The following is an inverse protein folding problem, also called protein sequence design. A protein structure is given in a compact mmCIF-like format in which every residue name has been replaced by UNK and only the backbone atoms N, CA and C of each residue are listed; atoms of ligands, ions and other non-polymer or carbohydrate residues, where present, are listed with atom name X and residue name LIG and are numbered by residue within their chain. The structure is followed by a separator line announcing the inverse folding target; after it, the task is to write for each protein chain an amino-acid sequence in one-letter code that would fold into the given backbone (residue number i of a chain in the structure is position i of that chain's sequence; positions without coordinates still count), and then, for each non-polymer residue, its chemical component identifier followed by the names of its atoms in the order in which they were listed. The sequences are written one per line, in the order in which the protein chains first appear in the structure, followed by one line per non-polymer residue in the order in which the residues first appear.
data_IF_663076839920
#
_entry.id   IF_663076839920
#
_cell.length_a   1.000
_cell.length_b   1.000
_cell.length_c   1.000
_cell.angle_alpha   90.00
_cell.angle_beta   90.00
_cell.angle_gamma   90.00
#
_symmetry.space_group_name_H-M   'P 1'
#
loop_
_entity.id
_entity.type
_entity.pdbx_description
1 polymer ?
#
# COMPACT_ATOMS: atom_id res chain seq x y z
N UNK A 1 -23.28 3.53 3.69
CA UNK A 1 -22.32 3.88 2.89
C UNK A 1 -21.03 4.76 3.77
N UNK A 2 -20.25 3.98 3.55
CA UNK A 2 -18.75 4.58 4.45
C UNK A 2 -18.67 5.55 3.76
N UNK A 3 -18.25 6.69 4.90
CA UNK A 3 -17.33 8.24 4.63
C UNK A 3 -16.05 7.82 3.79
N UNK A 4 -15.65 8.46 2.61
CA UNK A 4 -14.42 8.30 1.77
C UNK A 4 -13.43 9.25 3.05
N UNK A 5 -12.34 7.99 3.28
CA UNK A 5 -11.57 8.63 4.15
C UNK A 5 -10.20 8.98 2.99
N UNK A 6 -9.85 10.36 3.65
CA UNK A 6 -8.67 11.33 3.28
C UNK A 6 -7.54 11.17 4.26
N UNK A 7 -6.45 10.56 3.18
CA UNK A 7 -5.27 10.18 4.11
C UNK A 7 -3.72 11.39 3.01
N UNK A 8 -3.60 12.47 3.39
CA UNK A 8 -2.95 13.66 2.29
C UNK A 8 -3.53 13.50 1.52
N UNK A 9 -2.85 13.50 0.09
CA UNK A 9 -3.38 13.92 -1.11
C UNK A 9 -3.97 12.51 -1.12
N UNK A 10 -4.26 11.58 -1.09
CA UNK A 10 -5.15 10.52 -1.57
C UNK A 10 -6.61 10.11 -1.06
N UNK A 11 -7.64 9.60 -1.22
CA UNK A 11 -8.99 9.80 -1.18
C UNK A 11 -9.50 8.32 -1.55
N UNK A 12 -9.69 7.34 0.17
CA UNK A 12 -10.20 6.07 -0.09
C UNK A 12 -11.31 5.90 -0.52
N UNK A 13 -12.62 5.54 -1.45
CA UNK A 13 -13.86 5.05 -1.00
C UNK A 13 -14.02 3.76 -1.21
N UNK A 14 -15.02 3.03 -0.29
CA UNK A 14 -14.81 2.03 0.17
C UNK A 14 -15.96 0.88 -1.67
N UNK A 15 -15.51 0.10 -1.84
CA UNK A 15 -15.52 -0.39 -2.88
C UNK A 15 -16.54 -1.94 -2.94
N UNK A 16 -17.75 -2.14 -2.32
CA UNK A 16 -18.36 -3.24 -2.17
C UNK A 16 -18.46 -3.97 -3.31
N UNK A 17 -18.18 -3.95 -4.17
CA UNK A 17 -17.52 -4.97 -5.71
C UNK A 17 -16.35 -5.60 -5.58
N UNK A 18 -15.58 -5.39 -4.66
CA UNK A 18 -14.23 -6.28 -4.60
C UNK A 18 -14.46 -7.09 -3.75
N UNK A 19 -14.23 -8.13 -3.67
CA UNK A 19 -14.23 -9.20 -2.62
C UNK A 19 -12.47 -9.56 -2.14
N UNK A 20 -12.34 -9.05 -0.81
CA UNK A 20 -11.41 -9.33 0.00
C UNK A 20 -10.74 -10.91 -0.73
N UNK A 21 -9.36 -11.14 -0.92
CA UNK A 21 -9.16 -12.71 -1.33
C UNK A 21 -8.48 -13.31 -0.36
N UNK A 22 -8.54 -12.74 1.26
CA UNK A 22 -7.48 -12.72 2.28
C UNK A 22 -8.39 -12.24 3.47
N UNK A 23 -8.55 -13.32 4.55
CA UNK A 23 -8.89 -12.93 5.70
C UNK A 23 -8.21 -11.44 6.57
N UNK A 24 -8.58 -10.37 6.76
CA UNK A 24 -8.59 -9.57 7.55
C UNK A 24 -9.69 -9.15 8.46
N UNK A 25 -8.90 -8.77 9.54
CA UNK A 25 -9.94 -7.68 10.71
C UNK A 25 -10.69 -6.40 10.34
N UNK A 26 -10.12 -5.87 9.79
CA UNK A 26 -10.44 -4.50 8.55
C UNK A 26 -9.91 -4.59 7.43
N UNK A 27 -10.55 -4.44 6.11
CA UNK A 27 -9.84 -4.83 5.02
C UNK A 27 -8.97 -3.24 4.86
N UNK A 28 -7.87 -3.78 4.26
CA UNK A 28 -6.86 -2.41 4.09
C UNK A 28 -7.35 -1.78 2.47
N UNK A 29 -7.39 -0.14 2.50
CA UNK A 29 -7.74 0.19 1.39
C UNK A 29 -6.93 -0.07 0.46
N UNK A 30 -7.25 -0.72 -0.83
CA UNK A 30 -6.55 -0.77 -1.70
C UNK A 30 -6.38 0.13 -2.80
N UNK A 31 -5.38 0.09 -3.17
CA UNK A 31 -5.13 1.59 -4.70
C UNK A 31 -6.00 1.39 -5.44
N UNK A 32 -7.06 0.45 -5.99
CA UNK A 32 -8.44 0.10 -6.43
C UNK A 32 -9.49 1.24 -5.77
N UNK A 33 -9.84 0.88 -4.53
CA UNK A 33 -10.68 2.36 -3.95
C UNK A 33 -10.50 3.65 -3.84
N UNK A 34 -9.02 3.92 -4.44
CA UNK A 34 -8.51 5.17 -4.92
C UNK A 34 -8.81 6.42 -5.64
N UNK A 35 -10.01 7.06 -5.16
CA UNK A 35 -10.57 7.62 -6.40
C UNK A 35 -10.31 9.13 -6.50
N UNK A 36 -9.11 9.35 -5.80
CA UNK A 36 -8.61 11.02 -6.33
C UNK A 36 -7.59 10.39 -7.74
N UNK A 37 -7.32 9.63 -8.16
CA UNK A 37 -6.48 8.55 -9.03
C UNK A 37 -4.58 8.87 -9.31
N UNK A 38 -4.60 9.65 -8.38
CA UNK A 38 -3.01 9.26 -7.91
C UNK A 38 -2.66 7.90 -7.69
N UNK A 39 -2.84 7.38 -7.30
CA UNK A 39 -2.26 6.27 -6.70
C UNK A 39 -2.26 5.27 -8.12
N UNK A 40 -3.19 5.29 -8.73
CA UNK A 40 -3.57 4.27 -9.90
C UNK A 40 -2.04 4.51 -10.93
N UNK A 41 -2.15 6.01 -11.52
CA UNK A 41 -1.14 6.43 -11.78
C UNK A 41 0.78 6.14 -11.75
N UNK A 42 0.73 5.54 -10.41
CA UNK A 42 1.81 5.62 -9.85
C UNK A 42 1.97 4.04 -9.56
N UNK A 43 1.37 3.35 -9.39
CA UNK A 43 0.91 1.92 -9.40
C UNK A 43 1.79 1.47 -10.77
N UNK A 44 0.77 2.45 -11.22
CA UNK A 44 1.30 1.66 -13.49
C UNK A 44 2.84 2.18 -13.26
N UNK A 45 3.34 3.00 -12.78
CA UNK A 45 4.70 3.11 -13.22
C UNK A 45 5.88 2.36 -12.60
N UNK A 46 5.35 1.97 -11.42
CA UNK A 46 6.10 0.97 -10.35
C UNK A 46 6.03 -0.84 -11.06
N UNK A 47 4.90 -1.02 -11.85
CA UNK A 47 4.23 -2.11 -12.38
C UNK A 47 5.15 -1.95 -13.57
N UNK A 48 5.65 -0.93 -14.31
CA UNK A 48 6.75 -0.58 -15.82
C UNK A 48 7.93 -0.90 -15.40
N UNK A 49 8.44 -0.71 -14.03
CA UNK A 49 9.95 -1.19 -13.25
C UNK A 49 10.02 0.68 -13.59
N UNK A 50 9.62 1.26 -13.85
CA UNK A 50 10.00 2.79 -14.27
C UNK A 50 10.78 3.55 -13.04
N UNK A 51 11.35 4.76 -13.09
CA UNK A 51 11.79 5.46 -12.04
C UNK A 51 10.62 6.14 -11.40
N UNK A 52 10.52 6.07 -10.05
CA UNK A 52 9.98 6.50 -9.15
C UNK A 52 10.11 8.07 -8.47
N UNK A 53 9.31 9.27 -9.26
CA UNK A 53 9.90 10.63 -8.86
C UNK A 53 9.27 10.80 -7.36
N UNK A 54 9.85 11.82 -6.54
CA UNK A 54 10.19 11.72 -5.10
C UNK A 54 8.29 11.90 -4.58
N UNK A 55 7.76 12.73 -5.06
CA UNK A 55 6.41 12.87 -4.82
C UNK A 55 5.40 11.24 -5.09
N UNK A 56 5.77 10.47 -6.20
CA UNK A 56 4.93 9.22 -6.39
C UNK A 56 5.60 8.25 -5.61
N UNK A 57 6.82 8.47 -5.05
CA UNK A 57 7.34 7.55 -3.55
C UNK A 57 6.65 7.82 -2.42
N UNK A 58 6.24 8.80 -2.37
CA UNK A 58 5.48 9.65 -1.32
C UNK A 58 4.07 8.61 -0.93
N UNK A 59 3.26 8.62 -2.10
CA UNK A 59 2.12 8.59 -2.53
C UNK A 59 2.18 6.78 -2.21
N UNK A 60 3.02 6.09 -2.77
CA UNK A 60 3.33 4.57 -2.64
C UNK A 60 4.10 3.97 -0.65
N UNK A 61 4.57 5.18 0.02
CA UNK A 61 4.53 5.27 1.10
C UNK A 61 3.18 5.46 1.74
N UNK A 62 2.36 6.31 1.77
CA UNK A 62 1.35 6.53 2.10
C UNK A 62 0.16 5.31 2.52
N UNK A 63 0.24 4.69 1.04
CA UNK A 63 -0.13 3.60 1.13
C UNK A 63 -0.31 2.33 1.84
N UNK A 64 1.44 2.44 1.69
CA UNK A 64 1.84 1.16 1.93
C UNK A 64 1.49 0.97 3.44
N UNK A 65 1.60 2.11 4.19
CA UNK A 65 1.72 2.19 5.56
C UNK A 65 0.12 2.12 6.23
N UNK A 66 -0.70 2.37 5.24
CA UNK A 66 -2.09 2.22 5.60
C UNK A 66 -2.28 0.61 5.27
N UNK A 67 -1.77 0.50 4.11
CA UNK A 67 -2.34 -1.29 4.20
C UNK A 67 -1.73 -2.56 4.89
N UNK A 68 -0.37 -2.11 5.57
CA UNK A 68 0.49 -2.27 6.71
C UNK A 68 -0.62 -1.97 7.77
N UNK A 69 -0.77 -1.06 8.51
CA UNK A 69 -1.71 -1.09 9.37
C UNK A 69 -2.87 -1.77 9.74
N UNK A 70 -3.48 -2.08 8.43
CA UNK A 70 -4.76 -2.83 8.24
C UNK A 70 -4.42 -4.34 8.07
N UNK A 71 -3.30 -4.93 7.72
CA UNK A 71 -3.27 -6.37 7.15
C UNK A 71 -3.20 -7.12 8.44
N UNK A 72 -3.95 -8.40 8.50
CA UNK A 72 -3.48 -9.91 9.01
C UNK A 72 -1.92 -10.03 9.10
N UNK A 73 -1.08 -9.26 9.90
CA UNK A 73 0.35 -9.92 9.63
C UNK A 73 0.30 -10.48 11.49
N UNK A 74 0.46 -12.17 11.43
CA UNK A 74 0.69 -12.43 12.91
C UNK A 74 1.30 -11.95 13.90
N UNK A 75 2.71 -11.65 13.31
CA UNK A 75 3.68 -11.24 13.82
C UNK A 75 3.88 -9.68 14.38
N UNK A 76 3.88 -9.13 15.16
CA UNK A 76 4.41 -8.17 15.63
C UNK A 76 5.20 -6.84 15.62
N UNK A 77 6.50 -7.72 15.58
CA UNK A 77 8.03 -7.88 15.03
C UNK A 77 7.59 -7.61 14.21
N UNK A 78 7.29 -8.53 12.87
CA UNK A 78 7.34 -8.07 11.46
C UNK A 78 6.76 -6.80 11.12
N UNK A 79 5.31 -6.65 11.95
CA UNK A 79 4.58 -5.24 11.14
C UNK A 79 5.58 -3.99 12.04
N UNK A 80 6.25 -3.95 12.47
CA UNK A 80 6.93 -2.66 13.36
C UNK A 80 8.21 -2.58 12.67
N UNK A 81 8.91 -3.64 11.66
CA UNK A 81 9.91 -3.95 10.83
C UNK A 81 9.88 -3.37 9.40
N UNK A 82 8.18 -3.84 8.70
CA UNK A 82 7.77 -3.20 8.34
C UNK A 82 7.22 -1.67 8.38
N UNK A 83 6.72 -0.94 8.77
CA UNK A 83 6.17 -0.05 9.18
C UNK A 83 7.68 1.09 8.97
N UNK A 84 8.88 0.54 9.56
CA UNK A 84 10.03 1.08 9.89
C UNK A 84 10.86 1.23 8.69
N UNK A 85 10.44 0.16 7.92
CA UNK A 85 11.60 0.28 6.47
C UNK A 85 10.44 0.80 4.98
N UNK A 86 9.10 1.43 5.57
CA UNK A 86 8.73 2.32 4.73
C UNK A 86 9.58 3.76 4.32
N UNK A 87 9.38 4.20 5.54
CA UNK A 87 10.26 5.30 5.61
C UNK A 87 11.25 5.79 4.86
N UNK A 88 12.23 4.80 4.80
CA UNK A 88 14.40 4.02 4.58
C UNK A 88 13.53 4.31 2.58
N UNK A 89 12.60 3.55 1.70
CA UNK A 89 12.66 3.29 0.63
C UNK A 89 12.72 4.72 -0.09
N UNK A 90 13.84 4.44 -0.98
CA UNK A 90 14.33 5.77 -1.95
C UNK A 90 13.68 5.65 -3.50
N UNK A 91 13.72 4.80 -3.64
CA UNK A 91 12.99 4.25 -5.56
C UNK A 91 12.95 2.90 -5.71
N UNK A 92 12.91 2.91 -7.41
CA UNK A 92 12.20 1.13 -7.24
C UNK A 92 12.74 0.48 -7.16
N UNK A 93 14.49 0.01 -6.71
CA UNK A 93 14.78 -1.23 -5.93
C UNK A 93 14.86 -1.35 -4.81
N UNK A 94 14.54 -0.39 -4.27
CA UNK A 94 14.25 -0.11 -2.47
C UNK A 94 12.55 -0.92 -2.18
N UNK A 95 11.92 -0.40 -3.79
CA UNK A 95 10.35 -0.94 -3.39
C UNK A 95 10.11 -2.27 -3.86
N UNK A 96 10.56 -2.67 -4.88
CA UNK A 96 10.87 -4.29 -5.63
C UNK A 96 11.45 -5.42 -4.41
N UNK A 97 12.59 -4.61 -3.65
CA UNK A 97 12.83 -5.55 -1.77
C UNK A 97 12.07 -5.76 -1.16
N UNK A 98 11.29 -4.17 -0.60
CA UNK A 98 10.40 -4.29 -0.07
C UNK A 98 9.25 -5.28 -0.65
N UNK A 99 8.60 -5.17 -1.49
CA UNK A 99 7.50 -6.22 -2.15
C UNK A 99 7.91 -7.30 -1.43
N UNK A 100 9.35 -8.05 -2.01
CA UNK A 100 9.69 -9.57 -1.61
C UNK A 100 9.70 -9.72 0.17
N UNK A 101 9.99 -8.92 0.58
CA UNK A 101 9.88 -8.49 2.39
C UNK A 101 8.41 -8.87 2.99
N UNK A 102 7.22 -8.10 2.17
CA UNK A 102 5.91 -8.49 1.95
C UNK A 102 5.42 -9.67 1.99
N UNK A 103 5.53 -10.53 0.75
CA UNK A 103 5.45 -11.90 0.15
C UNK A 103 5.99 -12.58 1.40
N UNK A 104 7.50 -12.83 1.82
CA UNK A 104 7.54 -13.45 3.03
C UNK A 104 6.72 -13.53 4.28
N UNK A 105 5.96 -12.56 4.47
CA UNK A 105 4.92 -12.42 5.46
C UNK A 105 3.61 -12.67 5.14
N UNK A 106 3.37 -13.51 4.16
CA UNK A 106 2.24 -13.23 3.52
C UNK A 106 1.12 -11.91 2.95
N UNK A 107 1.72 -10.87 2.45
CA UNK A 107 1.44 -9.92 2.50
C UNK A 107 1.72 -9.48 1.18
N UNK A 108 0.63 -9.26 -0.06
CA UNK A 108 0.59 -8.98 -1.33
C UNK A 108 -0.13 -7.50 -1.85
N UNK A 109 0.50 -6.59 -1.70
CA UNK A 109 -0.62 -5.26 -1.67
C UNK A 109 -0.60 -4.66 -2.90
N UNK A 110 -0.13 -5.25 -4.17
CA UNK A 110 -0.14 -5.14 -5.75
C UNK A 110 -0.39 -5.82 -5.94
#
# INVERSE_FOLDING_TARGET
MTEPEQIGPLTFAENADYPYPFAVAKPPRFWMEETSGALSAVVEVFMRSEELKPSQLNLLRIYLRQYIERAVITDEADRRRLLGRIDSLRGISDMERFSEDLSEVGVEPF
#
